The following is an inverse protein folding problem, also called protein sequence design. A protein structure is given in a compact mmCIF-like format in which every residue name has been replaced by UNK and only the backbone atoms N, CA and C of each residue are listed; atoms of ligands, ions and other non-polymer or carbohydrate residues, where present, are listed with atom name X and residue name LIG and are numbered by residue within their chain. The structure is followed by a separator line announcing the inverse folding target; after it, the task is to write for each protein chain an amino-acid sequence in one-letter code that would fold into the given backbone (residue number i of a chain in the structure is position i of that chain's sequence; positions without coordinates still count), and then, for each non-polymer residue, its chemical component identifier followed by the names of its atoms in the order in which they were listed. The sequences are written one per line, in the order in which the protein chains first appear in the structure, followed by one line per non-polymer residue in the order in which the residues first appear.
data_IF_769076403029
#
_entry.id   IF_769076403029
#
_cell.length_a   1.000
_cell.length_b   1.000
_cell.length_c   1.000
_cell.angle_alpha   90.00
_cell.angle_beta   90.00
_cell.angle_gamma   90.00
#
_symmetry.space_group_name_H-M   'P 1'
#
loop_
_entity.id
_entity.type
_entity.pdbx_description
1 polymer ?
#
# COMPACT_ATOMS: atom_id res chain seq x y z
N UNK A 1 -6.52 -13.16 -21.96
CA UNK A 1 -6.64 -12.79 -20.50
C UNK A 1 -6.41 -10.98 -20.28
N UNK A 2 -7.74 -10.38 -20.24
CA UNK A 2 -7.91 -9.04 -20.39
C UNK A 2 -6.93 -8.25 -19.52
N UNK A 3 -6.75 -7.09 -20.34
CA UNK A 3 -5.47 -6.51 -19.12
C UNK A 3 -6.36 -5.31 -17.82
N UNK A 4 -5.62 -5.30 -17.16
CA UNK A 4 -6.51 -4.67 -16.09
C UNK A 4 -5.35 -2.61 -15.89
N UNK A 5 -5.74 -1.77 -15.45
CA UNK A 5 -5.59 -0.49 -15.99
C UNK A 5 -5.88 0.20 -14.74
N UNK A 6 -4.82 1.14 -14.24
CA UNK A 6 -5.14 2.01 -13.16
C UNK A 6 -5.95 3.44 -13.58
N UNK A 7 -6.87 4.00 -13.37
CA UNK A 7 -7.88 5.08 -13.99
C UNK A 7 -6.99 6.25 -13.35
N UNK A 8 -7.43 6.42 -12.20
CA UNK A 8 -7.18 7.15 -11.10
C UNK A 8 -7.24 6.91 -9.88
N UNK A 9 -6.52 7.48 -9.20
CA UNK A 9 -6.06 7.41 -7.65
C UNK A 9 -6.01 8.57 -6.96
N UNK A 10 -6.75 8.77 -5.53
CA UNK A 10 -6.99 9.78 -4.98
C UNK A 10 -6.91 9.21 -3.33
N UNK A 11 -6.45 10.02 -2.65
CA UNK A 11 -5.98 9.82 -1.03
C UNK A 11 -6.50 11.35 -0.18
N UNK A 12 -6.82 10.74 1.34
CA UNK A 12 -6.59 11.73 2.06
C UNK A 12 -5.24 12.02 2.65
N UNK A 13 -5.19 13.51 2.90
CA UNK A 13 -3.84 13.36 3.41
C UNK A 13 -3.85 12.59 4.59
N UNK A 14 -2.65 12.12 5.39
CA UNK A 14 -2.10 11.63 6.46
C UNK A 14 -2.36 12.30 7.57
N UNK A 15 -3.11 11.69 8.28
CA UNK A 15 -2.53 12.35 10.11
C UNK A 15 -2.14 11.41 10.90
N UNK A 16 -1.75 12.25 11.71
CA UNK A 16 -0.77 11.95 12.89
C UNK A 16 -1.93 11.28 13.48
N UNK A 17 -1.17 10.37 14.84
CA UNK A 17 -1.99 9.62 15.87
C UNK A 17 -2.51 10.60 16.62
N UNK A 18 -3.33 10.63 16.75
CA UNK A 18 -4.00 11.80 18.06
C UNK A 18 -4.11 12.84 17.27
N UNK A 19 -4.17 13.30 15.74
CA UNK A 19 -4.01 14.61 15.04
C UNK A 19 -5.52 14.78 14.64
N UNK A 20 -5.27 15.35 13.52
CA UNK A 20 -6.30 16.20 12.84
C UNK A 20 -7.58 15.21 12.71
N UNK A 21 -6.92 13.62 12.20
CA UNK A 21 -8.31 12.92 11.97
C UNK A 21 -8.46 11.99 12.58
N UNK A 22 -7.92 12.42 14.46
CA UNK A 22 -8.26 11.38 14.86
C UNK A 22 -9.74 11.28 15.50
N UNK A 23 -10.67 12.38 15.65
CA UNK A 23 -12.15 12.71 15.62
C UNK A 23 -12.90 12.15 14.49
N UNK A 24 -12.64 11.22 13.45
CA UNK A 24 -13.32 11.12 12.23
C UNK A 24 -13.15 9.77 12.53
N UNK A 25 -14.29 9.12 12.14
CA UNK A 25 -14.68 7.47 12.40
C UNK A 25 -13.71 6.86 10.91
N UNK A 26 -13.37 5.79 10.80
CA UNK A 26 -13.09 5.07 9.86
C UNK A 26 -14.13 4.80 8.62
N UNK A 27 -15.29 4.06 8.83
CA UNK A 27 -16.32 4.19 8.08
C UNK A 27 -16.82 5.27 7.18
N UNK A 28 -16.64 6.41 8.15
CA UNK A 28 -16.89 7.71 7.88
C UNK A 28 -16.06 8.63 6.76
N UNK A 29 -14.23 7.90 7.08
CA UNK A 29 -13.40 8.53 6.53
C UNK A 29 -13.11 7.62 5.33
N UNK A 30 -13.27 6.63 5.44
CA UNK A 30 -14.01 5.84 3.92
C UNK A 30 -14.74 6.25 3.19
N UNK A 31 -15.77 6.40 3.60
CA UNK A 31 -17.17 6.71 2.46
C UNK A 31 -16.75 8.22 2.28
N UNK A 32 -15.83 9.11 2.96
CA UNK A 32 -15.35 10.38 2.05
C UNK A 32 -14.24 10.47 1.00
N UNK A 33 -13.57 9.33 0.83
CA UNK A 33 -12.49 8.92 0.04
C UNK A 33 -13.28 8.21 -1.20
N UNK A 34 -14.46 7.19 -1.25
CA UNK A 34 -15.18 6.86 -2.10
C UNK A 34 -15.97 8.12 -2.71
N UNK A 35 -16.27 8.93 -1.93
CA UNK A 35 -17.29 9.95 -2.80
C UNK A 35 -16.54 11.12 -3.58
N UNK A 36 -15.34 11.65 -2.97
CA UNK A 36 -14.31 12.40 -3.72
C UNK A 36 -13.51 11.54 -4.92
N UNK A 37 -13.26 9.79 -5.00
CA UNK A 37 -13.41 9.66 -6.04
C UNK A 37 -14.57 8.92 -6.99
N UNK A 38 -15.44 9.07 -6.54
CA UNK A 38 -17.06 9.06 -7.55
C UNK A 38 -16.86 10.17 -8.53
N UNK A 39 -17.17 11.43 -7.53
CA UNK A 39 -17.13 13.21 -7.86
C UNK A 39 -15.97 13.51 -9.31
N UNK A 40 -15.01 12.73 -9.07
CA UNK A 40 -13.68 12.80 -10.42
C UNK A 40 -14.02 11.97 -11.56
N UNK A 41 -15.27 10.88 -11.37
CA UNK A 41 -15.58 10.26 -12.78
C UNK A 41 -17.28 10.65 -13.14
N UNK A 42 -17.09 12.14 -13.49
CA UNK A 42 -18.60 12.86 -13.67
C UNK A 42 -19.73 11.43 -14.94
N UNK A 43 -18.91 10.81 -15.88
CA UNK A 43 -19.51 9.97 -16.78
C UNK A 43 -19.72 8.80 -15.79
N UNK A 44 -19.48 8.41 -15.07
CA UNK A 44 -19.84 6.95 -14.41
C UNK A 44 -20.82 6.58 -14.12
N UNK A 45 -21.82 5.72 -14.29
CA UNK A 45 -23.16 5.18 -13.71
C UNK A 45 -22.80 4.50 -12.77
N UNK A 46 -22.79 5.03 -10.95
CA UNK A 46 -22.40 4.60 -9.56
C UNK A 46 -23.03 3.28 -9.77
N UNK A 47 -24.19 2.73 -10.57
CA UNK A 47 -24.45 1.29 -10.37
C UNK A 47 -23.64 0.18 -11.43
N UNK A 48 -22.71 0.99 -12.33
CA UNK A 48 -21.74 0.08 -13.58
C UNK A 48 -20.43 -0.32 -12.22
N UNK A 49 -20.53 0.05 -11.13
CA UNK A 49 -19.65 0.05 -10.15
C UNK A 49 -19.67 -1.70 -10.01
N UNK A 50 -18.53 -2.90 -10.34
CA UNK A 50 -18.41 -3.95 -10.37
C UNK A 50 -18.48 -4.28 -8.62
N UNK A 51 -17.43 -3.89 -8.23
CA UNK A 51 -17.55 -3.92 -6.69
C UNK A 51 -16.40 -3.18 -5.96
N UNK A 52 -16.78 -2.84 -4.32
CA UNK A 52 -15.60 -1.98 -4.24
C UNK A 52 -14.61 -2.75 -3.38
N UNK A 53 -13.44 -2.82 -3.21
CA UNK A 53 -12.37 -3.97 -2.21
C UNK A 53 -11.66 -2.96 -1.56
N UNK A 54 -11.79 -2.86 -0.34
CA UNK A 54 -11.13 -2.04 0.39
C UNK A 54 -10.22 -3.05 1.39
N UNK A 55 -8.86 -2.17 1.41
CA UNK A 55 -8.19 -3.04 2.77
C UNK A 55 -7.91 -1.94 4.07
N UNK A 56 -8.11 -2.61 5.08
CA UNK A 56 -8.32 -2.43 6.26
C UNK A 56 -7.30 -3.54 7.29
N UNK A 57 -6.82 -3.07 8.29
CA UNK A 57 -5.44 -4.09 9.30
C UNK A 57 -6.55 -4.64 10.07
N UNK A 58 -7.47 -3.51 11.08
CA UNK A 58 -8.48 -3.56 12.08
C UNK A 58 -9.65 -3.18 12.04
N UNK A 59 -10.32 -4.20 11.60
CA UNK A 59 -12.03 -4.45 11.75
C UNK A 59 -12.44 -4.46 12.52
N UNK A 60 -11.83 -4.25 13.65
CA UNK A 60 -12.92 -4.49 14.99
C UNK A 60 -13.82 -4.11 15.60
N UNK A 61 -13.55 -2.56 15.17
CA UNK A 61 -13.88 -1.48 15.73
C UNK A 61 -15.48 -0.97 15.13
N UNK A 62 -15.30 0.37 14.60
CA UNK A 62 -16.01 1.32 13.77
C UNK A 62 -16.12 0.98 12.75
N UNK A 63 -15.20 0.22 11.79
CA UNK A 63 -14.74 -0.24 10.54
C UNK A 63 -16.37 -1.33 10.36
N UNK A 64 -16.65 -1.74 11.47
CA UNK A 64 -18.22 -2.59 11.56
C UNK A 64 -17.46 -4.45 10.62
N UNK A 65 -16.66 -4.97 10.45
CA UNK A 65 -15.67 -5.68 9.81
C UNK A 65 -16.08 -5.63 8.72
N UNK A 66 -16.53 -4.97 7.93
CA UNK A 66 -16.66 -4.98 6.34
C UNK A 66 -16.70 -3.44 5.80
N UNK A 67 -15.50 -2.39 5.89
CA UNK A 67 -15.35 -1.33 6.30
C UNK A 67 -15.74 -0.78 4.33
N UNK A 68 -14.89 -1.71 3.49
CA UNK A 68 -15.75 -1.11 2.03
C UNK A 68 -17.35 -1.45 2.06
N UNK A 69 -18.13 -2.34 2.23
CA UNK A 69 -19.49 -2.17 2.05
C UNK A 69 -20.31 -0.92 3.27
N UNK A 70 -19.48 -0.85 4.16
CA UNK A 70 -20.08 0.15 5.22
C UNK A 70 -19.86 1.69 4.60
N UNK A 71 -18.68 1.97 3.66
CA UNK A 71 -17.96 3.03 3.09
C UNK A 71 -19.04 3.52 1.84
N UNK A 72 -19.62 2.22 1.17
CA UNK A 72 -20.51 1.84 0.01
C UNK A 72 -21.61 2.58 0.24
N UNK A 73 -22.27 2.37 1.37
CA UNK A 73 -23.74 2.57 1.71
C UNK A 73 -23.53 4.08 1.89
N UNK A 74 -22.73 4.35 2.82
CA UNK A 74 -22.59 5.87 3.50
C UNK A 74 -22.08 6.89 2.60
N UNK A 75 -21.15 6.56 1.42
CA UNK A 75 -20.94 7.63 0.15
C UNK A 75 -22.24 7.42 -0.76
N UNK A 76 -23.54 6.89 -0.10
CA UNK A 76 -25.05 6.88 -1.41
C UNK A 76 -24.49 6.33 -2.82
N UNK A 77 -23.90 5.12 -2.81
CA UNK A 77 -23.83 4.15 -3.56
C UNK A 77 -24.79 3.12 -3.93
N UNK A 78 -25.25 3.04 -4.98
CA UNK A 78 -26.32 1.96 -5.15
C UNK A 78 -25.95 0.76 -4.16
N UNK A 79 -27.30 0.38 -3.36
CA UNK A 79 -27.59 -0.59 -3.12
C UNK A 79 -26.84 -1.94 -3.54
N UNK A 80 -26.71 -1.89 -4.90
CA UNK A 80 -26.38 -3.36 -5.75
C UNK A 80 -24.70 -3.37 -5.97
N UNK A 81 -24.12 -2.12 -5.79
CA UNK A 81 -22.64 -2.17 -5.73
C UNK A 81 -22.23 -3.09 -4.01
N UNK A 82 -21.48 -4.58 -4.47
CA UNK A 82 -20.84 -5.17 -3.41
C UNK A 82 -19.65 -4.31 -2.76
N UNK A 83 -19.36 -5.09 -1.79
CA UNK A 83 -17.94 -4.19 -0.83
C UNK A 83 -17.54 -5.36 -0.13
N UNK A 84 -16.14 -5.59 -0.56
CA UNK A 84 -15.33 -6.53 0.56
C UNK A 84 -14.43 -5.78 1.07
N UNK A 85 -13.86 -6.02 1.81
CA UNK A 85 -12.78 -5.74 2.83
C UNK A 85 -11.67 -6.90 3.20
N UNK A 86 -10.68 -6.69 2.67
CA UNK A 86 -9.34 -7.32 2.52
C UNK A 86 -8.15 -7.10 3.93
N UNK A 87 -7.89 -8.16 4.35
CA UNK A 87 -7.00 -7.69 5.42
C UNK A 87 -5.15 -8.67 5.08
N UNK A 88 -4.51 -7.76 4.61
CA UNK A 88 -3.16 -8.43 4.46
C UNK A 88 -2.42 -7.31 5.92
N UNK A 89 -2.96 -6.70 6.51
CA UNK A 89 -2.04 -5.72 7.29
C UNK A 89 -2.00 -4.70 6.65
N UNK A 90 -0.49 -4.09 6.81
CA UNK A 90 -0.32 -2.86 6.27
C UNK A 90 -0.05 -3.50 4.41
N UNK A 91 -0.43 -4.54 3.75
CA UNK A 91 -0.11 -4.70 3.02
C UNK A 91 -1.63 -4.61 1.75
N UNK A 92 -3.12 -4.20 3.00
CA UNK A 92 -4.37 -4.57 2.48
C UNK A 92 -4.57 -3.90 0.83
N UNK A 93 -4.45 -2.80 0.90
CA UNK A 93 -5.18 -2.01 -0.17
C UNK A 93 -3.84 -2.11 -1.61
N UNK A 94 -2.90 -3.05 -1.70
CA UNK A 94 -2.34 -3.16 -2.67
C UNK A 94 -2.84 -4.65 -2.92
N UNK A 95 -2.75 -5.47 -1.74
CA UNK A 95 -3.60 -6.71 -2.32
C UNK A 95 -5.17 -6.63 -2.53
N UNK A 96 -5.62 -5.67 -2.25
CA UNK A 96 -7.21 -5.07 -3.26
C UNK A 96 -7.22 -4.91 -4.70
N UNK A 97 -5.92 -4.22 -4.60
CA UNK A 97 -5.71 -3.98 -6.18
C UNK A 97 -4.77 -5.07 -6.78
N UNK A 98 -4.50 -6.46 -6.36
CA UNK A 98 -4.00 -7.40 -6.65
C UNK A 98 -4.93 -8.33 -7.20
N UNK A 99 -6.09 -8.05 -6.09
CA UNK A 99 -7.64 -8.73 -6.39
C UNK A 99 -8.14 -8.44 -7.59
N UNK A 100 -8.54 -7.03 -7.28
CA UNK A 100 -9.35 -6.61 -8.75
C UNK A 100 -8.82 -6.78 -9.82
N UNK A 101 -7.48 -6.31 -10.12
CA UNK A 101 -7.13 -6.76 -11.43
C UNK A 101 -6.89 -8.20 -11.38
N UNK A 102 -7.49 -9.23 -10.91
CA UNK A 102 -7.54 -10.53 -11.62
C UNK A 102 -9.12 -10.82 -12.09
N UNK A 103 -9.61 -10.29 -11.32
CA UNK A 103 -11.32 -10.11 -11.41
C UNK A 103 -10.77 -9.52 -13.06
N UNK A 104 -10.62 -8.64 -12.93
CA UNK A 104 -10.72 -7.55 -14.38
C UNK A 104 -10.33 -8.89 -15.63
N UNK A 105 -9.30 -9.12 -15.21
CA UNK A 105 -8.24 -10.57 -16.01
C UNK A 105 -9.09 -11.71 -16.54
N UNK A 106 -9.90 -12.02 -15.53
CA UNK A 106 -10.87 -12.90 -15.76
C UNK A 106 -12.29 -12.77 -16.39
N UNK A 107 -12.46 -11.72 -16.43
CA UNK A 107 -13.57 -11.00 -16.43
C UNK A 107 -14.63 -11.09 -16.08
N UNK A 108 -14.36 -11.57 -14.63
CA UNK A 108 -15.53 -10.80 -14.24
C UNK A 108 -16.09 -9.41 -13.24
N UNK A 109 -15.42 -8.76 -13.95
CA UNK A 109 -15.14 -7.21 -13.72
C UNK A 109 -14.68 -6.15 -14.22
N UNK A 110 -15.34 -5.13 -14.66
CA UNK A 110 -14.82 -4.33 -15.81
C UNK A 110 -14.64 -3.01 -14.97
N UNK A 111 -14.93 -2.46 -13.98
CA UNK A 111 -14.49 -1.31 -13.05
C UNK A 111 -14.94 -1.60 -11.91
N UNK A 112 -13.64 -1.40 -10.98
CA UNK A 112 -13.48 -1.79 -9.22
C UNK A 112 -12.99 -0.72 -8.69
N UNK A 113 -13.71 0.08 -7.67
CA UNK A 113 -13.00 0.99 -7.01
C UNK A 113 -12.10 0.09 -5.99
N UNK A 114 -10.67 0.18 -6.17
CA UNK A 114 -10.14 -0.30 -4.67
C UNK A 114 -9.59 1.03 -4.13
N UNK A 115 -8.95 0.09 -2.83
CA UNK A 115 -8.42 1.22 -1.98
C UNK A 115 -8.00 0.73 -0.29
N UNK A 116 -8.48 1.94 0.61
CA UNK A 116 -8.50 1.14 2.27
C UNK A 116 -8.26 2.35 2.92
N UNK A 117 -8.50 2.17 4.36
CA UNK A 117 -8.77 3.50 5.21
C UNK A 117 -8.18 2.50 6.51
N UNK A 118 -7.72 3.26 7.24
CA UNK A 118 -6.96 2.95 8.47
C UNK A 118 -7.16 4.38 9.70
N UNK A 119 -7.48 4.11 11.18
CA UNK A 119 -7.39 5.04 11.98
C UNK A 119 -7.00 4.32 13.22
N UNK A 120 -5.70 4.43 13.21
CA UNK A 120 -4.83 3.83 14.60
C UNK A 120 -5.23 4.44 15.73
N UNK A 121 -5.50 5.66 15.49
CA UNK A 121 -6.55 7.09 16.72
C UNK A 121 -7.35 6.36 17.30
N UNK A 122 -8.54 5.33 16.61
CA UNK A 122 -9.69 4.81 17.08
C UNK A 122 -9.50 3.50 16.73
N UNK A 123 -8.45 2.93 16.95
CA UNK A 123 -8.18 1.39 17.27
C UNK A 123 -8.37 0.83 18.32
N UNK A 124 -10.02 -0.02 18.52
CA UNK A 124 -10.11 -0.03 19.85
C UNK A 124 -9.73 -0.86 20.77
N UNK A 125 -9.82 -0.81 22.10
CA UNK A 125 -8.96 -2.07 22.90
C UNK A 125 -10.06 -3.09 22.91
N UNK A 126 -9.37 -4.25 23.31
CA UNK A 126 -10.24 -5.36 23.34
C UNK A 126 -9.93 -6.00 24.87
N UNK A 127 -10.93 -7.00 25.04
CA UNK A 127 -11.24 -8.01 26.33
C UNK A 127 -11.37 -9.50 25.77
N UNK A 128 -10.45 -9.99 25.81
CA UNK A 128 -10.60 -11.64 25.78
C UNK A 128 -11.46 -12.02 26.64
N UNK A 129 -12.27 -12.85 26.24
CA UNK A 129 -13.29 -13.94 26.57
C UNK A 129 -12.43 -14.79 27.79
N UNK A 130 -12.49 -14.69 28.93
CA UNK A 130 -12.43 -15.75 30.40
C UNK A 130 -13.18 -17.03 29.61
N UNK A 131 -12.21 -18.37 29.98
CA UNK A 131 -11.86 -19.36 29.71
C UNK A 131 -12.97 -19.83 31.14
N UNK A 132 -13.22 -18.71 32.39
CA UNK A 132 -13.67 -19.51 33.41
C UNK A 132 -14.94 -18.77 33.75
N UNK A 133 -16.13 -19.34 33.82
CA UNK A 133 -17.56 -17.90 34.35
C UNK A 133 -17.09 -17.92 35.90
N UNK A 134 -17.52 -16.34 36.17
CA UNK A 134 -17.22 -15.89 37.33
C UNK A 134 -15.73 -15.66 37.47
N UNK A 135 -14.85 -14.80 36.76
CA UNK A 135 -13.47 -14.78 36.76
C UNK A 135 -12.93 -13.75 38.28
N UNK A 136 -12.30 -14.34 39.02
CA UNK A 136 -11.84 -13.57 40.51
C UNK A 136 -11.07 -12.59 40.36
N UNK A 137 -10.54 -12.20 38.97
CA UNK A 137 -9.35 -11.45 38.85
C UNK A 137 -9.84 -9.98 38.01
N UNK A 138 -8.62 -9.05 37.88
CA UNK A 138 -9.06 -8.23 37.27
C UNK A 138 -9.05 -8.76 35.70
N UNK A 139 -9.77 -7.90 34.54
CA UNK A 139 -9.31 -8.33 33.47
C UNK A 139 -8.49 -6.94 32.72
N UNK A 140 -7.64 -7.44 31.73
CA UNK A 140 -6.52 -6.47 31.02
C UNK A 140 -7.41 -5.99 29.45
N UNK A 141 -7.16 -4.61 29.64
CA UNK A 141 -7.52 -4.49 28.25
C UNK A 141 -6.64 -4.25 27.36
N UNK A 142 -6.40 -4.90 25.58
CA UNK A 142 -5.63 -5.17 25.37
C UNK A 142 -5.72 -3.93 23.72
N UNK A 143 -5.13 -3.06 24.10
CA UNK A 143 -4.65 -2.05 22.17
C UNK A 143 -4.12 -2.65 21.36
N UNK A 144 -5.15 -2.22 20.35
CA UNK A 144 -4.95 -3.09 19.36
C UNK A 144 -4.43 -2.58 18.01
N UNK A 145 -3.79 -1.17 18.39
CA UNK A 145 -3.66 0.37 17.13
C UNK A 145 -1.78 -0.12 16.41
N UNK A 146 -1.63 -0.93 17.17
CA UNK A 146 0.19 -1.62 16.78
C UNK A 146 0.56 -3.19 17.49
N UNK A 147 1.36 -3.84 16.39
CA UNK A 147 1.55 -5.20 16.63
C UNK A 147 0.87 -6.15 17.31
N UNK A 148 1.22 -6.85 17.80
CA UNK A 148 0.93 -8.32 17.92
C UNK A 148 -0.08 -8.32 19.25
N UNK A 149 -1.02 -8.99 19.54
CA UNK A 149 -1.92 -8.97 20.52
C UNK A 149 -2.79 -10.31 20.39
N UNK A 150 -2.92 -10.70 21.41
CA UNK A 150 -3.55 -12.12 21.96
C UNK A 150 -2.89 -13.37 21.29
N UNK A 151 -1.60 -13.24 21.13
CA UNK A 151 -1.00 -14.18 20.73
C UNK A 151 -0.60 -15.65 20.96
N UNK A 152 -1.17 -16.50 20.10
CA UNK A 152 -1.15 -17.61 19.90
C UNK A 152 0.01 -18.31 20.89
N UNK A 153 0.31 -19.14 21.67
CA UNK A 153 1.33 -19.73 23.20
C UNK A 153 1.97 -20.50 22.07
N UNK A 154 1.44 -21.65 20.56
CA UNK A 154 2.15 -22.10 20.08
C UNK A 154 3.47 -21.46 18.97
N UNK A 155 2.69 -19.97 18.66
CA UNK A 155 4.24 -19.00 17.85
C UNK A 155 5.25 -19.27 18.47
N UNK A 156 6.42 -19.47 17.93
CA UNK A 156 8.02 -19.13 18.38
C UNK A 156 7.81 -18.02 18.52
N UNK A 157 8.44 -17.60 19.63
CA UNK A 157 8.74 -16.05 19.90
C UNK A 157 9.75 -15.15 19.26
N UNK A 158 10.73 -15.87 18.71
CA UNK A 158 11.49 -14.87 17.60
C UNK A 158 11.04 -14.52 16.68
N UNK A 159 9.45 -15.12 16.43
CA UNK A 159 8.47 -14.70 15.08
C UNK A 159 7.24 -13.44 15.35
N UNK A 160 7.50 -13.45 17.14
CA UNK A 160 6.39 -12.37 17.35
C UNK A 160 6.95 -11.39 18.27
N UNK A 161 8.18 -10.82 18.04
CA UNK A 161 8.54 -10.19 18.64
C UNK A 161 8.09 -8.94 17.99
N UNK A 162 8.07 -7.74 18.44
CA UNK A 162 7.91 -6.30 18.24
C UNK A 162 8.20 -5.80 16.68
N UNK A 163 7.60 -4.99 15.95
CA UNK A 163 8.10 -4.73 14.81
C UNK A 163 9.57 -4.03 14.88
N UNK A 164 9.51 -2.86 16.02
CA UNK A 164 10.94 -2.87 16.16
C UNK A 164 12.23 -2.96 16.48
N UNK A 165 11.76 -4.30 17.10
CA UNK A 165 12.85 -5.41 17.49
C UNK A 165 13.30 -6.07 15.97
N UNK A 166 12.55 -6.80 15.41
CA UNK A 166 12.60 -7.06 13.70
C UNK A 166 13.33 -6.33 12.98
N UNK A 167 12.90 -5.01 13.47
CA UNK A 167 13.57 -4.34 12.12
C UNK A 167 14.84 -3.90 12.62
N UNK A 168 15.51 -4.03 13.79
CA UNK A 168 16.68 -4.39 14.43
C UNK A 168 17.79 -5.38 14.50
N UNK A 169 16.29 -6.67 14.38
CA UNK A 169 17.48 -7.96 13.99
C UNK A 169 17.72 -7.90 12.20
N UNK A 170 16.83 -7.11 12.11
CA UNK A 170 16.81 -7.22 10.02
C UNK A 170 18.18 -6.20 9.55
N UNK A 171 18.46 -4.79 10.39
CA UNK A 171 19.60 -4.05 10.48
C UNK A 171 20.80 -4.89 10.66
N UNK A 172 20.84 -5.92 11.61
CA UNK A 172 22.21 -6.01 11.89
C UNK A 172 23.16 -7.56 10.94
N UNK A 173 21.57 -7.94 10.33
CA UNK A 173 21.96 -9.16 9.16
C UNK A 173 22.49 -8.20 7.95
N UNK A 174 21.98 -7.28 7.82
CA UNK A 174 22.14 -6.69 6.65
C UNK A 174 23.35 -5.10 6.47
N UNK A 175 23.94 -5.12 7.69
CA UNK A 175 24.61 -3.62 8.18
C UNK A 175 24.28 -2.78 7.88
N UNK A 176 22.96 -2.00 7.95
CA UNK A 176 22.40 -0.55 7.95
C UNK A 176 22.87 -0.13 9.20
N UNK A 177 23.67 0.56 8.85
CA UNK A 177 24.02 1.84 10.59
C UNK A 177 22.99 2.70 10.55
N UNK A 178 23.16 3.31 11.71
CA UNK A 178 22.09 4.64 12.53
C UNK A 178 22.11 6.08 11.57
N UNK A 179 23.31 6.22 10.96
CA UNK A 179 23.59 7.63 9.99
C UNK A 179 22.91 7.60 8.48
N UNK A 180 23.10 6.05 8.39
CA UNK A 180 21.76 5.59 7.02
C UNK A 180 20.53 5.70 6.85
N UNK A 181 20.48 5.44 8.11
CA UNK A 181 18.57 5.13 8.92
C UNK A 181 18.39 6.60 8.78
N UNK A 182 19.12 7.69 9.60
CA UNK A 182 19.31 8.87 9.76
C UNK A 182 18.68 9.78 8.22
N UNK A 183 19.61 9.70 7.48
CA UNK A 183 19.93 10.02 6.27
C UNK A 183 18.69 10.12 5.24
N UNK A 184 18.34 8.63 5.11
CA UNK A 184 17.19 7.76 4.65
C UNK A 184 15.96 8.85 4.69
N UNK A 185 15.70 8.90 5.99
CA UNK A 185 14.79 9.78 6.81
C UNK A 185 14.67 10.83 6.33
N UNK A 186 15.55 11.85 6.42
CA UNK A 186 15.76 13.10 6.44
C UNK A 186 15.66 13.26 4.71
N UNK A 187 15.84 12.26 4.14
CA UNK A 187 15.44 12.72 2.66
C UNK A 187 14.31 12.14 1.98
N UNK A 188 13.85 11.15 2.81
CA UNK A 188 11.82 11.31 3.06
C UNK A 188 11.05 12.72 3.16
N UNK A 189 11.66 13.19 4.17
CA UNK A 189 11.15 14.30 4.78
C UNK A 189 11.13 15.61 3.84
N UNK A 190 12.30 15.72 3.17
CA UNK A 190 12.52 17.01 2.33
C UNK A 190 12.15 16.28 0.80
N UNK A 191 12.18 15.68 0.64
CA UNK A 191 11.23 15.12 -0.74
C UNK A 191 9.87 15.39 -0.92
N UNK A 192 9.04 14.87 0.59
CA UNK A 192 7.66 15.21 0.69
C UNK A 192 7.04 16.36 0.55
N UNK A 193 8.29 17.69 1.42
CA UNK A 193 8.12 18.82 1.59
C UNK A 193 8.33 19.54 0.14
N UNK A 194 8.93 19.38 -0.78
CA UNK A 194 9.74 19.38 -2.54
C UNK A 194 8.19 18.90 -3.10
N UNK A 195 7.68 18.01 -3.05
CA UNK A 195 6.47 17.87 -3.26
C UNK A 195 5.43 18.62 -3.13
N UNK A 196 4.99 18.81 -2.11
CA UNK A 196 4.02 19.68 -1.86
C UNK A 196 4.48 21.01 -2.46
N UNK A 197 5.47 21.39 -2.23
CA UNK A 197 5.29 22.66 -2.54
C UNK A 197 5.67 23.14 -4.44
N UNK A 198 6.03 21.99 -4.82
CA UNK A 198 6.09 21.52 -6.41
C UNK A 198 4.74 20.94 -6.96
N UNK A 199 3.80 20.90 -5.65
CA UNK A 199 2.11 20.87 -6.39
C UNK A 199 1.82 19.30 -6.94
N UNK A 200 2.65 18.21 -6.54
CA UNK A 200 2.73 16.98 -6.96
C UNK A 200 1.94 16.12 -6.37
N UNK A 201 0.96 16.84 -5.54
CA UNK A 201 0.20 15.80 -5.12
C UNK A 201 -1.39 16.51 -5.58
N UNK A 202 -0.95 17.55 -5.97
CA UNK A 202 -2.74 18.67 -6.25
C UNK A 202 -3.77 17.18 -6.51
N UNK A 203 -3.50 16.40 -7.75
CA UNK A 203 -4.35 15.44 -8.12
C UNK A 203 -3.95 14.22 -7.27
N UNK A 204 -3.71 13.98 -6.45
CA UNK A 204 -3.61 13.05 -5.72
C UNK A 204 -4.19 12.94 -4.09
N UNK A 205 -4.22 14.10 -3.75
CA UNK A 205 -4.55 14.46 -2.02
C UNK A 205 -5.89 15.34 -2.59
N UNK A 206 -7.22 15.24 -1.84
CA UNK A 206 -8.36 15.80 -2.08
C UNK A 206 -8.34 15.92 -0.38
N UNK A 207 -8.76 17.38 0.28
CA UNK A 207 -8.80 17.48 1.15
C UNK A 207 -9.67 16.65 2.32
N UNK A 208 -9.32 16.77 3.52
CA UNK A 208 -9.86 15.61 4.56
C UNK A 208 -11.30 15.69 5.02
N UNK A 209 -12.09 15.16 5.64
CA UNK A 209 -13.29 15.53 5.83
C UNK A 209 -13.56 16.65 7.16
N UNK A 210 -14.16 17.19 6.73
CA UNK A 210 -14.48 18.57 7.42
C UNK A 210 -14.86 18.02 9.51
N UNK A 211 -13.58 18.20 10.09
CA UNK A 211 -13.97 17.76 11.60
C UNK A 211 -14.81 18.69 12.29
N UNK A 212 -15.61 17.92 13.13
CA UNK A 212 -16.61 18.74 13.75
C UNK A 212 -16.14 20.12 14.89
N UNK A 213 -14.80 20.47 14.77
CA UNK A 213 -14.07 21.63 14.99
C UNK A 213 -12.97 22.17 14.26
N UNK A 214 -12.55 23.24 13.54
CA UNK A 214 -11.19 23.43 13.11
C UNK A 214 -11.67 23.39 11.58
N UNK A 215 -10.61 23.39 10.72
CA UNK A 215 -10.56 23.44 9.35
C UNK A 215 -10.22 21.72 8.33
N UNK A 216 -10.83 21.39 7.73
CA UNK A 216 -10.23 20.50 7.27
C UNK A 216 -8.65 20.22 7.13
N UNK A 217 -8.02 18.79 7.38
CA UNK A 217 -6.97 18.69 6.80
C UNK A 217 -6.69 19.15 5.35
N UNK A 218 -5.48 19.30 5.27
CA UNK A 218 -5.61 19.63 3.36
C UNK A 218 -3.82 19.17 2.94
N UNK A 219 -3.12 19.00 3.99
CA UNK A 219 -1.78 18.56 3.90
C UNK A 219 -1.27 17.47 4.96
N UNK A 220 -0.53 16.41 4.73
CA UNK A 220 0.11 15.56 5.33
C UNK A 220 0.62 15.95 6.68
N UNK A 221 0.56 15.48 7.60
CA UNK A 221 0.55 16.03 8.83
C UNK A 221 1.79 15.82 9.78
N UNK A 222 2.40 14.42 9.11
CA UNK A 222 3.79 14.10 9.39
C UNK A 222 5.18 14.80 8.69
N UNK A 223 4.98 15.49 7.62
CA UNK A 223 6.18 16.08 6.69
C UNK A 223 6.54 17.22 7.84
N UNK A 224 8.15 16.99 7.77
CA UNK A 224 8.84 18.05 8.84
C UNK A 224 9.99 18.24 7.53
N UNK A 225 9.75 19.60 7.11
CA UNK A 225 10.94 20.19 6.19
C UNK A 225 12.15 20.37 6.54
N UNK A 226 12.26 20.69 7.72
CA UNK A 226 13.76 20.90 8.66
C UNK A 226 14.16 19.66 9.15
N UNK A 227 13.66 18.32 9.21
CA UNK A 227 14.15 17.39 9.28
C UNK A 227 15.68 17.23 8.58
N UNK A 228 16.72 16.91 9.29
CA UNK A 228 18.33 16.96 9.06
C UNK A 228 18.50 15.21 9.47
N UNK A 229 19.76 15.03 9.14
CA UNK A 229 20.27 13.74 9.93
C UNK A 229 21.08 14.04 11.12
N UNK A 230 21.31 15.48 11.37
CA UNK A 230 22.06 16.01 12.57
C UNK A 230 21.36 16.06 13.55
N UNK A 231 20.11 16.27 13.38
CA UNK A 231 18.42 16.59 14.38
C UNK A 231 18.53 15.27 14.62
N UNK A 232 18.28 14.42 13.92
CA UNK A 232 17.87 12.81 13.64
C UNK A 232 18.71 11.87 14.93
N UNK A 233 20.03 12.15 14.86
CA UNK A 233 21.27 11.97 15.33
C UNK A 233 21.09 11.99 16.71
N UNK A 234 19.84 12.70 17.34
CA UNK A 234 20.16 13.02 18.77
C UNK A 234 18.47 12.25 18.90
N UNK A 235 17.94 11.85 18.78
CA UNK A 235 16.72 10.91 19.05
C UNK A 235 17.17 9.85 19.66
N UNK A 236 16.55 9.38 20.63
CA UNK A 236 17.00 8.00 21.58
C UNK A 236 16.45 6.60 20.72
N UNK A 237 16.83 5.53 20.45
CA UNK A 237 16.52 4.08 19.99
C UNK A 237 14.94 4.04 20.90
N UNK A 238 14.39 3.63 20.42
CA UNK A 238 12.93 3.26 21.13
C UNK A 238 12.70 1.34 21.39
N UNK A 239 13.28 0.94 20.33
CA UNK A 239 12.84 -0.98 20.70
C UNK A 239 14.02 -1.76 21.58
N UNK A 240 15.18 -0.90 21.56
CA UNK A 240 16.30 -1.13 22.51
C UNK A 240 17.10 -0.02 22.99
N UNK A 241 17.31 -0.82 24.41
CA UNK A 241 18.33 0.42 25.04
C UNK A 241 19.59 0.75 24.71
N UNK A 242 20.30 -0.67 24.59
CA UNK A 242 21.50 -0.14 24.48
C UNK A 242 21.53 -1.16 23.01
N UNK A 243 22.79 -0.53 21.94
CA UNK A 243 22.68 -0.85 20.99
C UNK A 243 21.80 -0.68 19.65
N UNK A 244 20.75 -0.37 20.04
CA UNK A 244 19.89 0.20 19.34
C UNK A 244 19.97 1.15 18.31
N UNK A 245 18.84 1.27 17.28
CA UNK A 245 19.09 2.87 16.03
C UNK A 245 18.10 2.90 14.87
N UNK A 246 16.61 2.09 15.40
CA UNK A 246 15.22 2.26 15.33
C UNK A 246 14.73 3.04 16.09
N UNK A 247 14.51 4.62 15.93
CA UNK A 247 14.10 6.02 16.56
C UNK A 247 12.67 6.08 15.69
N UNK A 248 11.98 7.16 16.80
CA UNK A 248 10.83 7.85 16.43
C UNK A 248 11.19 8.69 14.74
N UNK A 249 12.34 9.15 14.47
CA UNK A 249 12.84 9.87 13.38
C UNK A 249 12.59 8.90 12.83
N UNK A 250 13.06 7.66 12.05
CA UNK A 250 13.36 6.91 11.22
C UNK A 250 12.79 5.67 11.17
N UNK A 251 11.45 5.97 11.77
CA UNK A 251 10.31 4.95 11.28
C UNK A 251 9.00 5.48 10.82
N UNK A 252 7.90 5.34 10.39
CA UNK A 252 6.81 5.48 9.88
C UNK A 252 5.90 5.89 11.01
N UNK A 253 5.20 6.85 11.41
CA UNK A 253 4.64 7.37 12.23
C UNK A 253 2.89 6.36 12.55
N UNK A 254 2.80 6.18 13.46
CA UNK A 254 1.40 5.77 13.49
C UNK A 254 0.38 6.85 13.10
N UNK A 255 -0.79 6.40 12.01
CA UNK A 255 -1.34 7.51 11.25
C UNK A 255 -2.86 6.86 11.26
N UNK A 256 -3.34 7.99 10.85
CA UNK A 256 -5.19 7.63 9.92
C UNK A 256 -5.16 8.20 8.53
N UNK A 257 -5.94 7.59 7.66
CA UNK A 257 -6.04 8.05 6.78
C UNK A 257 -6.88 6.99 5.73
N UNK A 258 -7.22 7.52 4.28
CA UNK A 258 -8.22 6.97 3.70
C UNK A 258 -6.92 6.86 1.97
N UNK A 259 -7.16 5.86 0.90
CA UNK A 259 -6.86 5.92 -0.45
C UNK A 259 -7.72 4.98 -1.50
N UNK A 260 -8.46 5.71 -2.46
CA UNK A 260 -8.74 5.10 -3.44
C UNK A 260 -8.15 4.81 -5.21
N UNK A 261 -8.26 3.82 -5.79
CA UNK A 261 -7.76 3.99 -6.65
C UNK A 261 -9.07 2.84 -7.96
N UNK A 262 -9.23 3.66 -9.22
CA UNK A 262 -9.72 3.09 -9.89
C UNK A 262 -8.94 2.02 -11.02
N UNK A 263 -9.54 1.08 -10.39
CA UNK A 263 -9.08 0.20 -11.94
C UNK A 263 -10.17 -0.36 -12.19
N UNK A 264 -10.16 -0.71 -13.87
CA UNK A 264 -10.92 -1.15 -14.89
C UNK A 264 -10.31 -2.01 -16.33
N UNK A 265 -10.97 -3.02 -17.07
CA UNK A 265 -10.46 -2.97 -18.39
C UNK A 265 -10.81 -1.95 -19.05
N UNK A 266 -10.07 -1.94 -20.75
CA UNK A 266 -10.58 -1.23 -21.69
C UNK A 266 -11.83 -0.89 -21.38
N UNK A 267 -12.61 -1.58 -21.44
CA UNK A 267 -14.76 -1.19 -21.52
C UNK A 267 -14.77 -0.72 -20.32
N UNK A 268 -14.09 -0.60 -19.23
CA UNK A 268 -14.10 0.25 -17.99
C UNK A 268 -13.81 1.22 -17.76
N UNK A 269 -12.77 1.80 -18.63
CA UNK A 269 -12.13 2.94 -19.25
C UNK A 269 -13.48 4.06 -19.59
N UNK A 270 -14.04 3.22 -20.49
CA UNK A 270 -14.84 3.94 -21.27
C UNK A 270 -15.90 4.47 -19.98
N UNK A 271 -16.16 3.49 -19.50
CA UNK A 271 -17.81 3.52 -18.22
C UNK A 271 -16.53 4.44 -17.48
N UNK A 272 -15.95 4.68 -17.27
CA UNK A 272 -15.08 6.15 -16.29
C UNK A 272 -14.74 7.19 -16.95
N UNK A 273 -14.76 7.40 -18.51
CA UNK A 273 -14.98 8.53 -19.27
C UNK A 273 -13.39 8.77 -19.11
N UNK A 274 -12.75 7.88 -18.80
CA UNK A 274 -11.02 8.43 -18.52
C UNK A 274 -10.01 7.60 -19.20
N UNK A 275 -9.22 8.29 -19.77
CA UNK A 275 -7.82 7.49 -20.31
C UNK A 275 -7.05 6.70 -18.94
N UNK A 276 -6.39 5.82 -19.16
CA UNK A 276 -5.62 4.75 -18.46
C UNK A 276 -4.44 5.63 -17.85
N UNK A 277 -4.15 5.66 -16.42
CA UNK A 277 -2.63 6.12 -16.03
C UNK A 277 -1.31 4.86 -16.37
N UNK A 278 -1.92 4.04 -16.47
CA UNK A 278 -0.80 2.72 -16.33
C UNK A 278 -1.64 1.18 -16.26
N UNK A 279 -1.10 0.28 -16.68
CA UNK A 279 -1.67 -1.12 -16.86
C UNK A 279 -0.73 -1.69 -15.64
N UNK A 280 -1.48 -2.61 -15.23
CA UNK A 280 -0.70 -3.27 -14.34
C UNK A 280 0.18 -4.40 -14.92
N UNK A 281 0.87 -4.58 -15.30
CA UNK A 281 2.03 -5.90 -16.09
C UNK A 281 2.40 -7.21 -15.04
N UNK A 282 2.63 -7.14 -14.10
CA UNK A 282 3.25 -7.89 -13.02
C UNK A 282 2.55 -7.69 -11.44
N UNK A 283 2.12 -8.04 -10.57
CA UNK A 283 2.02 -8.60 -9.64
C UNK A 283 2.05 -9.89 -8.65
N UNK A 284 2.79 -9.87 -7.56
CA UNK A 284 3.56 -11.01 -6.84
C UNK A 284 2.91 -10.60 -4.94
N UNK A 285 3.19 -12.01 -4.53
CA UNK A 285 3.01 -11.76 -3.33
C UNK A 285 4.36 -12.85 -3.10
N UNK A 286 5.15 -12.58 -1.67
CA UNK A 286 5.79 -13.24 -1.22
C UNK A 286 6.34 -13.15 0.43
N UNK A 287 6.88 -14.58 0.89
CA UNK A 287 6.81 -14.76 2.53
C UNK A 287 8.41 -14.60 2.77
N UNK A 288 9.01 -14.68 4.37
CA UNK A 288 9.76 -14.64 4.77
C UNK A 288 9.81 -14.85 5.84
N UNK A 289 10.20 -15.36 6.99
CA UNK A 289 10.42 -15.48 8.26
C UNK A 289 10.27 -14.31 9.01
N UNK A 290 8.90 -14.62 10.02
CA UNK A 290 8.28 -13.31 10.16
C UNK A 290 9.11 -12.66 11.03
N UNK A 291 10.02 -12.28 11.61
CA UNK A 291 11.22 -11.63 12.74
C UNK A 291 12.07 -10.48 11.02
N UNK A 292 11.92 -10.76 9.80
CA UNK A 292 12.66 -10.01 8.67
C UNK A 292 11.50 -9.72 7.84
N UNK A 293 10.45 -9.76 8.51
CA UNK A 293 9.18 -9.13 7.41
C UNK A 293 9.83 -7.75 6.17
N UNK A 294 10.31 -7.26 7.02
CA UNK A 294 11.04 -6.02 6.17
C UNK A 294 11.56 -6.43 5.04
N UNK A 295 12.45 -7.46 4.95
CA UNK A 295 13.13 -7.75 3.62
C UNK A 295 12.19 -8.60 2.58
N UNK A 296 11.06 -9.00 2.85
CA UNK A 296 9.90 -9.69 2.21
C UNK A 296 10.02 -8.86 0.85
N UNK A 297 9.42 -8.03 0.59
CA UNK A 297 9.20 -7.21 -0.69
C UNK A 297 10.34 -7.34 -2.37
N UNK A 298 12.02 -7.85 -0.97
CA UNK A 298 12.62 -8.18 -1.95
C UNK A 298 12.48 -9.11 -3.22
N UNK A 299 12.00 -10.24 -2.66
CA UNK A 299 11.56 -11.29 -3.33
C UNK A 299 10.15 -10.91 -4.06
N UNK A 300 9.49 -10.43 -3.48
CA UNK A 300 7.67 -10.28 -3.87
C UNK A 300 7.38 -9.05 -5.51
N UNK A 301 9.15 -8.17 -4.97
CA UNK A 301 9.38 -7.58 -6.31
C UNK A 301 10.04 -8.19 -7.74
N UNK A 302 10.93 -9.06 -7.32
CA UNK A 302 11.57 -9.97 -8.12
C UNK A 302 10.79 -10.57 -8.81
N UNK A 303 9.91 -11.14 -8.09
CA UNK A 303 9.02 -12.11 -8.95
C UNK A 303 7.55 -11.48 -9.96
N UNK A 304 7.14 -10.22 -9.41
CA UNK A 304 6.29 -9.45 -9.83
C UNK A 304 7.47 -9.07 -11.14
N UNK A 305 8.44 -8.23 -11.33
CA UNK A 305 9.49 -8.06 -12.87
C UNK A 305 9.39 -9.39 -13.37
N UNK A 306 9.67 -10.71 -13.02
CA UNK A 306 9.65 -11.40 -14.02
C UNK A 306 8.42 -11.77 -14.73
N UNK A 307 7.13 -11.70 -13.70
CA UNK A 307 6.06 -11.97 -13.99
C UNK A 307 5.29 -10.82 -15.25
N UNK A 308 6.20 -9.35 -15.29
CA UNK A 308 6.35 -8.41 -16.19
C UNK A 308 6.61 -8.67 -17.59
N UNK A 309 8.00 -9.64 -17.13
CA UNK A 309 8.86 -9.39 -18.38
C UNK A 309 9.76 -8.83 -18.49
N UNK A 310 10.39 -8.02 -17.30
CA UNK A 310 11.36 -7.35 -17.79
C UNK A 310 11.97 -7.66 -15.94
N UNK A 311 13.42 -6.53 -16.10
CA UNK A 311 14.77 -6.35 -15.22
C UNK A 311 14.77 -5.18 -14.60
N UNK A 312 15.52 -4.99 -13.80
CA UNK A 312 15.32 -3.90 -12.72
C UNK A 312 15.97 -2.69 -13.62
N UNK A 313 17.01 -3.33 -14.80
CA UNK A 313 17.48 -2.08 -15.49
C UNK A 313 16.95 -1.10 -16.52
N UNK A 314 15.21 -1.66 -15.95
CA UNK A 314 14.08 -1.40 -16.75
C UNK A 314 13.16 -0.23 -16.21
N UNK A 315 13.20 0.03 -14.92
CA UNK A 315 12.93 0.39 -14.02
C UNK A 315 12.93 2.03 -13.77
N UNK A 316 12.09 2.81 -14.12
CA UNK A 316 12.56 4.40 -14.11
C UNK A 316 11.93 4.46 -12.32
N UNK A 317 10.87 4.01 -11.93
CA UNK A 317 10.18 4.53 -10.96
C UNK A 317 9.89 3.68 -9.50
N UNK A 318 9.96 3.89 -8.67
CA UNK A 318 10.17 2.71 -7.39
C UNK A 318 9.19 3.90 -6.66
N UNK A 319 8.34 2.95 -5.85
CA UNK A 319 7.63 3.75 -4.70
C UNK A 319 7.43 2.50 -3.51
N UNK A 320 8.31 2.42 -2.56
CA UNK A 320 9.02 0.95 -1.43
C UNK A 320 7.81 1.87 -0.11
N UNK A 321 7.14 1.44 0.23
CA UNK A 321 6.28 1.97 1.61
C UNK A 321 7.55 1.68 2.77
N UNK A 322 7.84 2.73 3.34
CA UNK A 322 9.00 3.12 4.16
C UNK A 322 8.20 2.72 5.57
N UNK A 323 8.02 1.20 5.89
CA UNK A 323 7.66 1.09 7.37
C UNK A 323 8.78 1.66 8.32
N UNK A 324 9.89 1.36 8.31
CA UNK A 324 11.26 1.65 8.55
C UNK A 324 12.52 2.62 7.57
N UNK A 325 13.58 2.76 8.06
CA UNK A 325 14.27 3.05 7.38
C UNK A 325 15.74 2.13 6.88
N UNK A 326 15.49 1.60 7.65
CA UNK A 326 16.62 0.37 7.89
C UNK A 326 16.17 -0.67 6.89
N UNK A 327 14.24 -0.98 7.21
CA UNK A 327 14.32 -1.90 6.31
C UNK A 327 13.71 -1.42 4.57
N UNK A 328 13.87 -0.29 4.55
CA UNK A 328 13.78 0.45 3.17
C UNK A 328 15.11 0.09 2.57
N UNK A 329 16.22 0.60 3.02
CA UNK A 329 17.47 0.42 2.93
C UNK A 329 18.19 -1.21 2.38
N UNK A 330 17.65 -1.73 3.38
CA UNK A 330 17.95 -3.34 3.19
C UNK A 330 17.19 -3.88 1.77
N UNK A 331 15.72 -3.28 1.69
CA UNK A 331 15.50 -3.45 0.17
C UNK A 331 16.13 -3.10 -1.12
N UNK A 332 16.17 -1.75 -0.72
CA UNK A 332 17.36 -0.92 -2.31
C UNK A 332 18.81 -1.32 -2.18
N UNK A 333 19.67 -1.98 -1.51
CA UNK A 333 20.63 -2.70 -1.18
C UNK A 333 20.55 -4.01 -2.03
N UNK A 334 19.25 -4.86 -2.03
CA UNK A 334 19.27 -5.99 -2.66
C UNK A 334 19.15 -5.96 -4.19
N UNK A 335 18.14 -4.40 -4.73
CA UNK A 335 17.72 -4.98 -5.51
C UNK A 335 19.10 -4.00 -6.53
N UNK A 336 20.06 -3.46 -6.06
CA UNK A 336 20.82 -2.53 -6.27
C UNK A 336 20.18 -1.26 -7.39
N UNK A 337 19.27 -0.88 -7.00
CA UNK A 337 18.37 0.65 -7.33
C UNK A 337 18.77 1.99 -7.68
N UNK A 338 19.33 2.62 -8.14
CA UNK A 338 19.46 3.67 -7.95
C UNK A 338 18.58 4.32 -6.83
N UNK A 339 19.14 5.17 -5.69
CA UNK A 339 18.38 5.71 -4.89
C UNK A 339 17.11 7.14 -5.33
N UNK A 340 17.66 7.63 -6.42
CA UNK A 340 16.45 8.68 -6.76
C UNK A 340 15.58 8.64 -7.43
N UNK A 341 15.97 7.29 -7.91
CA UNK A 341 14.67 6.80 -8.73
C UNK A 341 13.60 5.92 -7.89
N UNK A 342 13.56 6.11 -6.56
CA UNK A 342 12.93 5.58 -5.11
C UNK A 342 11.81 6.65 -4.45
N UNK A 343 10.78 6.82 -4.19
CA UNK A 343 10.31 7.28 -3.65
C UNK A 343 10.60 9.15 -3.44
N UNK A 344 10.65 9.45 -4.92
CA UNK A 344 11.05 10.82 -5.36
C UNK A 344 9.90 12.18 -4.71
N UNK A 345 8.62 11.24 -4.02
CA UNK A 345 7.38 12.83 -3.97
C UNK A 345 7.91 12.23 -2.15
N UNK A 346 9.10 11.55 -1.56
CA UNK A 346 8.83 11.32 -0.25
C UNK A 346 8.12 9.94 0.11
N UNK A 347 8.34 9.61 1.06
CA UNK A 347 7.31 8.10 1.50
C UNK A 347 6.71 8.40 2.91
N UNK A 348 6.93 7.27 3.25
CA UNK A 348 5.87 7.08 4.67
C UNK A 348 6.83 7.18 5.82
N UNK A 349 7.54 7.32 6.23
CA UNK A 349 8.74 8.04 7.03
C UNK A 349 8.39 9.58 7.45
N UNK A 350 7.82 10.70 6.08
CA UNK A 350 7.86 11.53 6.18
C UNK A 350 6.11 11.70 6.21
N UNK A 351 5.35 11.33 5.44
CA UNK A 351 4.00 11.37 4.91
C UNK A 351 3.16 10.35 5.66
N UNK A 352 3.32 9.56 6.24
CA UNK A 352 2.72 8.75 7.51
C UNK A 352 2.30 6.65 6.80
N UNK A 353 1.65 6.04 7.38
CA UNK A 353 1.26 4.59 7.63
C UNK A 353 0.23 4.38 7.92
N UNK A 354 -1.38 4.59 7.46
CA UNK A 354 -2.33 4.14 7.83
C UNK A 354 -2.13 2.71 7.36
N UNK A 355 -2.03 1.42 7.79
CA UNK A 355 -1.60 0.40 7.15
C UNK A 355 -2.14 0.11 6.10
N UNK A 356 -3.82 -0.19 6.20
CA UNK A 356 -5.08 -0.20 5.26
C UNK A 356 -5.23 0.62 3.63
N UNK A 357 -4.75 1.68 4.09
CA UNK A 357 -4.56 2.51 2.97
C UNK A 357 -3.00 2.81 2.49
N UNK A 358 -2.24 2.55 3.02
CA UNK A 358 -1.00 2.60 2.37
C UNK A 358 -0.76 2.25 1.01
N UNK A 359 -0.73 0.72 0.47
CA UNK A 359 -1.20 0.55 -0.78
C UNK A 359 -1.46 0.89 -2.11
N UNK A 360 -2.66 1.29 -1.75
CA UNK A 360 -2.99 2.58 -2.65
C UNK A 360 -2.56 3.74 -2.79
N UNK A 361 -1.82 4.16 -1.86
CA UNK A 361 -1.33 5.80 -1.88
C UNK A 361 0.20 5.22 -2.77
N UNK A 362 0.90 4.01 -2.53
CA UNK A 362 1.97 3.96 -3.17
C UNK A 362 1.55 3.68 -4.76
N UNK A 363 0.33 3.00 -4.95
CA UNK A 363 -0.15 2.51 -6.27
C UNK A 363 -0.51 3.39 -7.08
N UNK A 364 -1.33 4.42 -6.52
CA UNK A 364 -1.31 6.05 -6.90
C UNK A 364 -0.75 6.77 -7.41
N UNK A 365 0.51 7.31 -6.48
CA UNK A 365 1.66 8.07 -6.50
C UNK A 365 2.69 7.44 -7.63
N UNK A 366 2.68 5.72 -7.62
CA UNK A 366 3.65 5.41 -8.88
C UNK A 366 2.55 5.59 -9.70
N UNK A 367 1.34 5.69 -10.36
CA UNK A 367 1.35 5.59 -11.42
C UNK A 367 1.32 7.40 -11.94
N UNK A 368 1.05 8.29 -10.80
CA UNK A 368 1.17 9.75 -11.12
C UNK A 368 2.65 9.91 -11.55
N UNK A 369 3.49 9.75 -10.42
CA UNK A 369 5.06 10.11 -11.66
C UNK A 369 5.42 9.30 -12.49
N UNK A 370 4.98 8.08 -12.63
CA UNK A 370 5.55 7.87 -14.06
C UNK A 370 4.69 8.47 -15.39
N UNK A 371 3.56 8.96 -15.26
CA UNK A 371 2.68 9.95 -16.30
C UNK A 371 3.64 11.65 -15.94
N UNK A 372 3.81 11.66 -15.05
CA UNK A 372 4.49 13.16 -14.40
C UNK A 372 5.87 13.43 -15.38
N UNK A 373 6.77 11.86 -15.03
CA UNK A 373 8.44 11.91 -14.85
C UNK A 373 8.77 11.15 -16.82
N UNK A 374 7.41 10.92 -17.36
CA UNK A 374 7.61 10.18 -18.68
C UNK A 374 8.40 8.89 -18.75
N UNK A 375 8.21 8.28 -17.45
CA UNK A 375 9.00 6.86 -17.13
C UNK A 375 8.23 5.70 -17.55
N UNK A 376 8.65 4.57 -17.85
CA UNK A 376 7.50 3.85 -18.37
C UNK A 376 7.42 2.25 -18.11
N UNK A 377 8.43 2.15 -16.89
CA UNK A 377 7.85 1.21 -15.70
C UNK A 377 8.15 1.65 -14.72
N UNK A 378 7.71 0.88 -13.77
CA UNK A 378 7.25 1.26 -11.98
C UNK A 378 7.06 0.31 -11.11
N UNK A 379 7.74 -0.53 -10.04
CA UNK A 379 7.48 -1.12 -8.74
C UNK A 379 6.53 -0.06 -7.72
N UNK A 380 5.60 -1.02 -7.16
CA UNK A 380 5.26 -0.44 -6.07
C UNK A 380 5.08 -1.86 -5.11
N UNK A 381 5.74 -1.61 -3.83
CA UNK A 381 6.19 -2.55 -3.28
C UNK A 381 6.28 -2.61 -1.63
N UNK A 382 5.55 -3.12 -0.83
CA UNK A 382 5.72 -3.10 0.33
C UNK A 382 5.81 -4.32 1.46
N UNK A 383 6.04 -4.46 2.48
CA UNK A 383 6.54 -5.16 3.46
C UNK A 383 5.08 -5.18 4.37
N UNK A 384 5.31 -6.18 4.94
CA UNK A 384 3.85 -6.61 5.34
C UNK A 384 4.46 -7.22 6.86
N UNK A 385 3.68 -6.99 8.16
CA UNK A 385 3.88 -7.92 9.34
C UNK A 385 3.73 -9.49 9.25
N UNK A 386 4.30 -10.22 10.11
CA UNK A 386 3.98 -11.83 10.12
C UNK A 386 5.06 -12.35 8.87
N UNK A 387 6.23 -11.51 8.18
CA UNK A 387 6.93 -12.20 7.53
C UNK A 387 5.95 -12.07 5.69
N UNK A 388 5.61 -11.40 5.16
CA UNK A 388 5.31 -11.40 3.94
C UNK A 388 5.61 -9.74 3.06
N UNK A 389 5.80 -9.80 1.78
CA UNK A 389 6.17 -8.87 1.02
C UNK A 389 4.72 -8.81 -0.17
N UNK A 390 4.27 -7.56 -0.47
CA UNK A 390 3.79 -7.77 -2.18
C UNK A 390 4.37 -6.40 -2.86
N UNK A 391 4.36 -6.66 -3.82
CA UNK A 391 4.87 -5.69 -4.89
C UNK A 391 3.60 -6.20 -6.66
N UNK A 392 3.33 -4.63 -6.94
CA UNK A 392 2.86 -4.39 -8.69
C UNK A 392 3.73 -3.64 -9.43
N UNK A 393 4.00 -4.17 -10.59
CA UNK A 393 4.46 -3.87 -11.67
C UNK A 393 3.26 -2.85 -12.45
N UNK A 394 3.99 -1.64 -12.78
CA UNK A 394 2.79 -0.66 -13.65
C UNK A 394 3.88 -0.59 -14.81
N UNK A 395 3.25 -0.38 -16.13
CA UNK A 395 3.47 0.59 -17.13
C UNK A 395 2.83 1.14 -17.88
N UNK A 396 3.60 2.43 -17.81
CA UNK A 396 2.71 3.84 -18.20
C UNK A 396 2.30 3.41 -19.74
N UNK A 397 1.24 3.79 -19.79
CA UNK A 397 0.37 3.69 -21.68
C UNK A 397 0.53 4.59 -21.97
N UNK A 398 0.62 6.27 -21.37
CA UNK A 398 0.81 7.54 -22.40
C UNK A 398 2.18 7.49 -23.29
N UNK A 399 1.53 7.84 -24.79
CA UNK A 399 2.72 7.30 -25.75
C UNK A 399 2.56 6.18 -27.03
N UNK A 400 1.62 5.09 -25.89
CA UNK A 400 1.71 4.27 -27.26
C UNK A 400 1.09 4.45 -28.55
N UNK A 401 1.40 4.61 -29.38
CA UNK A 401 1.09 5.04 -31.06
C UNK A 401 0.49 3.78 -31.14
N UNK A 402 -1.24 4.01 -31.12
CA UNK A 402 -2.41 3.14 -31.41
C UNK A 402 -1.98 2.25 -32.81
N UNK A 403 -2.05 1.05 -32.49
CA UNK A 403 -1.60 -0.08 -33.45
C UNK A 403 -0.57 -0.22 -33.58
N UNK A 404 0.31 -1.17 -32.52
CA UNK A 404 0.82 -1.96 -32.63
C UNK A 404 -0.03 -3.73 -32.16
N UNK A 405 -0.15 -5.03 -33.13
CA UNK A 405 -0.78 -6.11 -32.92
C UNK A 405 -0.08 -6.68 -32.12
N UNK A 406 -0.32 -7.05 -31.12
CA UNK A 406 0.09 -7.94 -30.24
C UNK A 406 0.65 -8.90 -30.43
N UNK A 407 1.78 -9.60 -31.49
CA UNK A 407 2.65 -10.27 -31.88
C UNK A 407 3.49 -11.36 -31.26
N UNK A 408 2.60 -11.90 -30.07
CA UNK A 408 2.88 -13.30 -29.74
C UNK A 408 2.08 -14.47 -29.08
N UNK A 409 2.09 -14.42 -30.68
CA UNK A 409 1.34 -16.07 -30.80
C UNK A 409 2.13 -16.73 -30.61
N UNK A 410 2.27 -17.50 -29.32
CA UNK A 410 3.24 -18.69 -29.51
C UNK A 410 2.54 -19.71 -30.46
N UNK A 411 3.55 -19.98 -31.38
CA UNK A 411 3.12 -21.05 -32.46
C UNK A 411 4.00 -22.16 -31.95
N UNK A 412 3.08 -23.11 -31.32
CA UNK A 412 3.40 -24.30 -31.21
C UNK A 412 3.91 -25.27 -32.33
N UNK A 413 4.57 -25.27 -32.60
CA UNK A 413 4.71 -26.28 -33.79
C UNK A 413 4.60 -27.57 -33.40
N UNK A 414 3.51 -27.97 -33.77
CA UNK A 414 2.97 -29.63 -33.11
C UNK A 414 3.87 -30.75 -34.04
N UNK A 415 5.47 -31.26 -33.87
CA UNK A 415 5.61 -32.36 -34.81
C UNK A 415 5.21 -33.02 -35.01
N UNK A 416 4.57 -33.43 -35.93
CA UNK A 416 4.15 -34.52 -36.37
C UNK A 416 5.08 -35.96 -36.49
N UNK A 417 5.17 -36.64 -35.90
CA UNK A 417 5.65 -38.25 -35.77
C UNK A 417 5.17 -38.95 -36.76
N UNK A 418 5.42 -39.22 -38.24
CA UNK A 418 5.25 -40.17 -38.84
C UNK A 418 5.72 -41.71 -38.56
N UNK A 419 4.99 -42.29 -38.14
CA UNK A 419 4.97 -43.97 -38.14
C UNK A 419 5.09 -44.70 -39.17
N UNK A 420 6.21 -45.23 -39.47
CA UNK A 420 6.67 -45.71 -40.66
C UNK A 420 6.54 -47.21 -39.99
N UNK A 421 5.60 -47.77 -40.62
CA UNK A 421 4.98 -49.26 -40.29
C UNK A 421 6.24 -50.25 -40.77
N UNK A 422 6.97 -51.42 -40.24
CA UNK A 422 7.69 -52.69 -40.99
C UNK A 422 6.73 -53.94 -40.32
N UNK A 423 6.17 -54.43 -40.65
CA UNK A 423 5.67 -55.99 -40.93
C UNK A 423 7.05 -56.86 -40.79
N UNK A 424 6.95 -57.74 -39.95
CA UNK A 424 7.24 -59.16 -40.11
C UNK A 424 6.94 -59.79 -38.69
#
# INVERSE_FOLDING_TARGET
MTDAYVYDAVRTPFGKFGGALAGIRPDDLAAHIVRASVARMPELDPGAIDEVVFGNANGAGEENRNVARMASLLADLPVSVPGTTVNRLCGSSLDAAMIASRQIATGEADVVLVGGVESMSRAPWVLPKTERPYPGGNLEAVNTALGWRLVNPAMPSQWTVSLGEATEQLRERHGVTRERQDEFAARSHRLAAQAWEQGRYDDLVVAGPAPRRGEPLTRDEGVRADSTAATLAGLRPVFRAEGGTVTAGNSSPLSDGASAVWLGSERGGQRLGSAPLARIAGRAAAANEPQFFGYAPVEAANLALRRAGIAWGDVDAVELNEAFAAQSLACLDAWDVDPDRVNAWGGAVAIGHPLGASGGRILGTLARRLQAEGGRWGVAAICIGVGQGLAVVLENVAGRPDNAPNTTSNSVESNSVEQQGRTA
#
